data_IF_877316747130
#
_entry.id   IF_877316747130
#
_cell.length_a   1.000
_cell.length_b   1.000
_cell.length_c   1.000
_cell.angle_alpha   90.00
_cell.angle_beta   90.00
_cell.angle_gamma   90.00
#
_symmetry.space_group_name_H-M   'P 1'
#
loop_
_entity.id
_entity.type
_entity.pdbx_description
1 polymer ?
#
# COMPACT_ATOMS: atom_id res chain seq x y z
N UNK A 1 -18.53 17.52 15.61
CA UNK A 1 -17.76 16.56 16.28
C UNK A 1 -18.48 17.39 17.62
N UNK A 2 -18.28 15.83 18.44
CA UNK A 2 -18.74 16.15 19.89
C UNK A 2 -17.87 16.70 20.76
N UNK A 3 -18.52 18.01 21.88
CA UNK A 3 -17.75 18.48 22.63
C UNK A 3 -16.56 17.58 23.59
N UNK A 4 -15.38 17.86 23.87
CA UNK A 4 -14.38 17.10 24.13
C UNK A 4 -12.98 17.39 23.69
N UNK A 5 -11.96 16.54 24.30
CA UNK A 5 -10.95 15.98 23.98
C UNK A 5 -10.48 15.04 22.52
N UNK A 6 -10.47 15.61 21.26
CA UNK A 6 -10.04 14.48 20.25
C UNK A 6 -8.63 14.82 19.57
N UNK A 7 -8.45 13.59 18.95
CA UNK A 7 -7.17 13.41 18.21
C UNK A 7 -7.49 13.77 17.15
N UNK A 8 -6.69 14.44 16.08
CA UNK A 8 -6.85 14.45 14.67
C UNK A 8 -5.31 14.22 13.90
N UNK A 9 -5.92 13.17 13.40
CA UNK A 9 -4.52 12.27 12.36
C UNK A 9 -4.35 12.79 11.07
N UNK A 10 -3.32 12.42 10.23
CA UNK A 10 -3.51 13.38 8.87
C UNK A 10 -2.25 12.25 8.46
N UNK A 11 -2.90 11.53 7.30
CA UNK A 11 -2.09 10.99 6.60
C UNK A 11 -1.43 11.88 5.44
N UNK A 12 0.01 11.92 5.10
CA UNK A 12 0.08 12.54 3.79
C UNK A 12 1.19 11.66 3.55
N UNK A 13 0.89 10.80 2.02
CA UNK A 13 1.85 10.29 1.47
C UNK A 13 2.49 11.49 -0.29
N UNK A 14 3.92 11.55 -0.30
CA UNK A 14 4.89 11.99 -0.89
C UNK A 14 4.89 11.56 -1.92
N UNK A 15 4.04 11.13 -3.27
CA UNK A 15 4.39 9.77 -4.51
C UNK A 15 3.86 10.91 -5.86
N UNK A 16 4.37 10.67 -6.62
CA UNK A 16 4.23 11.10 -8.15
C UNK A 16 5.63 11.81 -8.15
N UNK A 17 5.99 12.09 -8.94
CA UNK A 17 6.98 13.35 -9.46
C UNK A 17 6.85 13.76 -11.16
N UNK A 18 7.18 14.88 -11.22
CA UNK A 18 7.42 15.44 -12.76
C UNK A 18 8.58 14.81 -13.01
N UNK A 19 8.14 14.49 -14.17
CA UNK A 19 9.48 13.70 -14.96
C UNK A 19 9.82 14.47 -16.25
N UNK A 20 9.45 15.44 -16.45
CA UNK A 20 10.12 16.32 -17.43
C UNK A 20 9.12 17.69 -17.21
N UNK A 21 10.01 18.73 -17.77
CA UNK A 21 9.77 20.19 -17.89
C UNK A 21 10.90 21.19 -17.26
N UNK A 22 10.32 22.44 -16.89
CA UNK A 22 11.31 23.62 -16.19
C UNK A 22 10.59 22.94 -14.32
N UNK A 23 9.77 22.78 -14.51
CA UNK A 23 9.21 22.61 -13.07
C UNK A 23 9.72 20.89 -12.04
N UNK A 24 10.45 20.80 -13.42
CA UNK A 24 10.90 19.19 -12.53
C UNK A 24 12.04 19.02 -11.01
N UNK A 25 12.64 20.09 -11.11
CA UNK A 25 13.09 20.39 -9.92
C UNK A 25 12.25 21.02 -8.25
N UNK A 26 11.10 21.49 -8.86
CA UNK A 26 10.01 22.14 -7.88
C UNK A 26 8.98 20.91 -7.34
N UNK A 27 9.30 19.75 -7.10
CA UNK A 27 8.50 18.25 -6.55
C UNK A 27 8.27 18.27 -5.35
N UNK A 28 7.96 19.76 -4.34
CA UNK A 28 7.46 19.56 -3.19
C UNK A 28 5.84 19.12 -2.99
N UNK A 29 5.94 18.43 -2.05
CA UNK A 29 4.93 17.33 -1.78
C UNK A 29 4.06 17.55 -0.28
N UNK A 30 3.14 16.90 -0.34
CA UNK A 30 2.59 16.89 1.03
C UNK A 30 1.80 17.88 1.60
N UNK A 31 1.22 18.39 2.64
CA UNK A 31 -0.03 19.23 3.24
C UNK A 31 1.08 20.85 2.95
N UNK A 32 0.18 21.91 2.72
CA UNK A 32 0.82 23.03 2.80
C UNK A 32 -0.12 23.75 3.33
N UNK A 33 0.34 24.88 4.38
CA UNK A 33 -0.34 25.77 4.63
C UNK A 33 -0.91 25.45 5.98
N UNK A 34 -1.62 26.48 6.83
CA UNK A 34 -2.12 26.20 7.75
C UNK A 34 -3.73 25.42 8.13
N UNK A 35 -3.24 24.25 9.35
CA UNK A 35 -4.07 23.13 8.98
C UNK A 35 -5.31 23.91 10.52
N UNK A 36 -6.91 24.24 9.94
CA UNK A 36 -7.96 25.07 10.95
C UNK A 36 -8.94 24.23 11.21
N UNK A 37 -9.62 23.91 12.24
CA UNK A 37 -11.06 23.73 12.84
C UNK A 37 -11.77 24.90 12.98
N UNK A 38 -13.03 25.40 12.26
CA UNK A 38 -13.26 25.92 11.89
C UNK A 38 -12.42 27.49 12.08
N UNK A 39 -12.50 28.38 12.83
CA UNK A 39 -11.33 29.71 12.51
C UNK A 39 -10.21 29.61 13.36
N UNK A 40 -9.81 28.37 14.01
CA UNK A 40 -8.52 28.07 14.86
C UNK A 40 -7.97 27.40 14.48
N UNK A 41 -6.60 27.88 14.01
CA UNK A 41 -5.32 27.06 13.75
C UNK A 41 -4.85 25.91 14.96
N UNK A 42 -4.72 24.59 14.09
CA UNK A 42 -4.23 23.39 14.98
C UNK A 42 -2.62 23.61 14.90
N UNK A 43 -1.80 23.57 15.97
CA UNK A 43 -0.69 23.63 16.08
C UNK A 43 0.01 22.09 16.85
N UNK A 44 1.21 22.43 17.25
CA UNK A 44 1.58 21.39 18.08
C UNK A 44 1.70 19.87 17.31
N UNK A 45 1.79 19.93 16.06
CA UNK A 45 1.69 18.33 15.31
C UNK A 45 2.98 17.38 15.94
N UNK A 46 2.66 16.26 16.08
CA UNK A 46 3.41 15.21 16.09
C UNK A 46 3.53 14.71 14.70
N UNK A 47 4.55 14.68 14.26
CA UNK A 47 5.32 14.07 12.70
C UNK A 47 5.57 12.84 12.96
N UNK A 48 5.17 11.47 12.38
CA UNK A 48 5.68 9.88 12.27
C UNK A 48 5.89 9.97 10.83
N UNK A 49 7.20 9.49 10.63
CA UNK A 49 7.34 9.22 8.97
C UNK A 49 7.53 7.61 9.01
N UNK A 50 6.57 7.29 8.17
CA UNK A 50 6.27 5.97 8.22
C UNK A 50 6.96 5.19 6.48
N UNK A 51 7.87 4.25 6.95
CA UNK A 51 8.79 3.79 5.92
C UNK A 51 7.77 2.53 5.32
N UNK A 52 6.86 2.56 4.95
CA UNK A 52 6.57 1.39 4.57
C UNK A 52 6.72 -0.01 4.08
N UNK A 53 7.42 1.22 3.11
CA UNK A 53 8.51 -0.53 1.89
C UNK A 53 9.61 -1.00 2.82
N UNK A 54 10.24 -0.64 4.03
CA UNK A 54 11.13 -1.01 4.77
C UNK A 54 10.80 -1.77 6.03
N UNK A 55 9.27 -1.62 5.80
CA UNK A 55 8.70 -2.41 7.17
C UNK A 55 9.25 -4.13 6.73
N UNK A 56 9.53 -4.71 8.07
CA UNK A 56 10.00 -5.95 8.29
C UNK A 56 8.63 -6.67 8.74
N UNK A 57 7.98 -7.02 7.53
CA UNK A 57 7.03 -7.83 7.32
C UNK A 57 6.76 -9.21 8.25
N UNK A 58 8.35 -9.79 7.99
CA UNK A 58 8.25 -11.02 8.84
C UNK A 58 8.26 -11.01 9.92
N UNK A 59 8.14 -9.54 10.73
CA UNK A 59 8.08 -9.38 12.52
C UNK A 59 7.09 -8.87 12.93
N UNK A 60 5.96 -8.86 11.46
CA UNK A 60 4.15 -8.48 11.66
C UNK A 60 3.60 -9.45 12.33
N UNK A 61 2.82 -9.27 13.75
CA UNK A 61 1.83 -10.32 13.95
C UNK A 61 0.64 -10.06 13.31
N UNK A 62 -0.52 -10.93 12.98
CA UNK A 62 -1.68 -10.91 12.88
C UNK A 62 -2.84 -11.44 13.36
N UNK A 63 -3.63 -10.48 13.78
CA UNK A 63 -4.90 -11.01 14.05
C UNK A 63 -6.02 -10.90 13.66
N UNK A 64 -7.01 -12.46 13.59
CA UNK A 64 -7.71 -12.35 12.88
C UNK A 64 -8.65 -11.39 12.42
N UNK A 65 -9.42 -11.45 11.26
CA UNK A 65 -9.60 -9.96 10.73
C UNK A 65 -10.90 -9.37 11.02
N UNK A 66 -10.49 -8.24 11.48
CA UNK A 66 -11.79 -7.36 12.39
C UNK A 66 -12.40 -6.42 10.81
N UNK A 67 -13.44 -6.07 10.64
CA UNK A 67 -13.66 -4.65 10.11
C UNK A 67 -12.67 -3.38 10.03
N UNK A 68 -12.12 -3.28 8.59
CA UNK A 68 -10.92 -2.65 8.94
C UNK A 68 -11.11 -1.58 7.91
N UNK A 69 -12.10 -0.60 8.25
CA UNK A 69 -12.09 0.99 7.42
C UNK A 69 -10.54 1.95 7.47
N UNK A 70 -9.64 0.95 7.71
CA UNK A 70 -8.63 1.70 7.83
C UNK A 70 -7.12 1.61 7.01
N UNK A 71 -5.97 2.01 6.90
CA UNK A 71 -4.79 1.19 6.72
C UNK A 71 -3.98 -0.02 7.68
N UNK A 72 -4.29 -1.24 6.76
CA UNK A 72 -3.93 -2.31 7.75
C UNK A 72 -2.70 -3.10 6.53
N UNK A 73 -2.17 -3.95 7.43
CA UNK A 73 -1.56 -5.19 6.44
C UNK A 73 -2.27 -6.25 6.90
N UNK A 74 -2.54 -7.27 5.47
CA UNK A 74 -3.53 -8.00 5.31
C UNK A 74 -2.21 -9.23 5.01
N UNK A 75 -2.39 -10.87 5.12
CA UNK A 75 -0.86 -11.63 5.20
C UNK A 75 -2.07 -13.34 4.58
N UNK A 76 -2.21 -13.29 3.53
CA UNK A 76 -2.24 -14.57 3.00
C UNK A 76 -1.05 -16.11 2.69
N UNK A 77 -1.70 -17.12 2.12
CA UNK A 77 -1.11 -18.12 1.52
C UNK A 77 -1.51 -18.55 0.17
N UNK A 78 -0.37 -18.65 -0.83
CA UNK A 78 -0.50 -19.58 -1.87
C UNK A 78 0.74 -20.85 -2.16
N UNK A 79 -0.20 -21.83 -3.18
CA UNK A 79 0.81 -22.93 -3.52
C UNK A 79 1.17 -22.45 -4.98
N UNK A 80 1.98 -22.83 -5.38
CA UNK A 80 3.06 -23.02 -6.53
C UNK A 80 3.62 -24.46 -6.67
N UNK A 81 3.44 -25.17 -8.07
CA UNK A 81 3.56 -26.20 -7.78
C UNK A 81 5.02 -26.34 -9.15
N UNK A 82 5.49 -25.51 -9.66
CA UNK A 82 6.19 -24.94 -10.39
C UNK A 82 6.30 -23.40 -10.42
N UNK A 83 7.23 -23.03 -9.94
CA UNK A 83 7.97 -21.84 -9.96
C UNK A 83 8.07 -21.07 -11.30
N UNK A 84 7.46 -19.94 -11.87
CA UNK A 84 7.85 -19.96 -13.24
C UNK A 84 7.39 -18.10 -13.00
N UNK A 85 7.66 -17.17 -13.81
CA UNK A 85 7.63 -16.04 -14.10
C UNK A 85 5.87 -15.94 -14.04
N UNK A 86 5.36 -15.00 -13.40
CA UNK A 86 3.99 -14.71 -13.44
C UNK A 86 3.69 -13.32 -13.00
N UNK A 87 2.22 -12.97 -12.94
CA UNK A 87 1.64 -11.35 -12.41
C UNK A 87 0.83 -11.98 -11.29
N UNK A 88 0.62 -11.08 -10.62
CA UNK A 88 -0.10 -10.86 -9.42
C UNK A 88 -1.28 -9.58 -9.61
N UNK A 89 -2.70 -10.37 -9.35
CA UNK A 89 -3.57 -9.41 -10.45
C UNK A 89 -3.88 -8.83 -9.25
N UNK A 90 -4.06 -7.15 -9.16
CA UNK A 90 -4.35 -6.70 -7.61
C UNK A 90 -5.47 -5.51 -8.02
N UNK A 91 -6.26 -5.96 -9.22
CA UNK A 91 -7.34 -5.44 -9.81
C UNK A 91 -8.62 -5.30 -8.41
N UNK A 92 -8.91 -4.09 -8.20
CA UNK A 92 -10.10 -3.45 -7.37
C UNK A 92 -9.53 -3.77 -5.67
N UNK A 93 -8.23 -3.68 -5.54
CA UNK A 93 -7.43 -3.46 -4.54
C UNK A 93 -7.53 -1.73 -4.79
N UNK A 94 -7.44 -1.30 -3.46
CA UNK A 94 -7.34 0.31 -3.54
C UNK A 94 -5.81 0.67 -3.77
N UNK A 95 -4.59 1.04 -2.81
CA UNK A 95 -3.84 1.45 -3.21
C UNK A 95 -2.72 0.94 -1.83
N UNK A 96 -1.67 0.53 -2.07
CA UNK A 96 -0.26 -0.10 -1.49
C UNK A 96 0.38 -0.54 -1.76
N UNK A 97 1.20 -1.66 -1.14
CA UNK A 97 2.57 -2.49 -1.30
C UNK A 97 2.18 -3.91 -1.55
N UNK A 98 2.96 -4.65 -1.68
CA UNK A 98 2.93 -6.13 -1.67
C UNK A 98 4.58 -6.64 -1.54
N UNK A 99 4.31 -7.82 -0.32
CA UNK A 99 5.82 -8.81 -0.40
C UNK A 99 5.60 -10.00 -0.38
N UNK A 100 5.92 -10.70 -1.14
CA UNK A 100 5.75 -12.05 -1.41
C UNK A 100 7.00 -13.01 -0.53
N UNK A 101 6.83 -13.80 0.01
CA UNK A 101 8.39 -14.87 1.12
C UNK A 101 9.19 -13.65 1.91
N UNK A 102 8.45 -12.47 1.90
CA UNK A 102 9.29 -11.43 2.83
C UNK A 102 10.13 -10.59 2.03
N UNK A 103 10.00 -10.57 0.68
CA UNK A 103 10.44 -9.91 -0.25
C UNK A 103 9.79 -8.96 -1.28
N UNK A 104 10.08 -7.37 -0.99
CA UNK A 104 9.43 -6.57 -1.70
C UNK A 104 9.05 -6.81 -3.07
N UNK A 105 7.64 -6.83 -3.24
CA UNK A 105 7.10 -7.19 -4.80
C UNK A 105 6.75 -6.06 -5.97
N UNK A 106 6.09 -4.81 -5.10
CA UNK A 106 5.88 -3.60 -5.54
C UNK A 106 5.15 -3.02 -5.43
N UNK A 107 4.33 -2.09 -5.48
CA UNK A 107 3.58 -1.01 -5.22
C UNK A 107 1.88 -0.89 -6.38
N UNK A 108 0.63 -0.97 -6.28
CA UNK A 108 -0.17 -0.63 -6.67
C UNK A 108 -1.28 0.11 -6.41
N UNK A 109 -1.84 1.03 -7.26
CA UNK A 109 -3.11 1.94 -7.39
C UNK A 109 -4.23 1.53 -8.56
N UNK A 110 -5.21 1.71 -7.77
CA UNK A 110 -6.79 1.49 -8.50
C UNK A 110 -6.21 2.40 -9.70
N UNK A 111 -5.97 3.37 -9.88
CA UNK A 111 -5.73 4.62 -11.00
C UNK A 111 -5.22 4.08 -11.73
N UNK A 112 -3.79 3.06 -11.60
CA UNK A 112 -3.37 3.11 -12.71
C UNK A 112 -3.51 2.23 -13.88
N UNK A 113 -3.08 2.26 -15.22
CA UNK A 113 -3.30 1.53 -15.91
C UNK A 113 -3.38 0.03 -16.16
N UNK A 114 -1.84 -0.30 -15.31
CA UNK A 114 -1.55 -1.77 -14.82
C UNK A 114 -2.21 -2.36 -13.78
N UNK A 115 -2.90 -2.90 -13.95
CA UNK A 115 -3.45 -3.61 -12.52
C UNK A 115 -2.86 -5.12 -11.92
N UNK A 116 -1.53 -5.32 -12.41
CA UNK A 116 -1.13 -6.43 -11.76
C UNK A 116 0.57 -5.97 -11.64
N UNK A 117 1.10 -6.91 -10.42
CA UNK A 117 2.50 -6.85 -10.57
C UNK A 117 3.33 -8.06 -11.00
N UNK A 118 4.26 -7.68 -11.88
CA UNK A 118 4.74 -8.85 -12.18
C UNK A 118 5.81 -9.80 -11.07
N UNK A 119 5.75 -10.85 -11.21
CA UNK A 119 6.60 -11.65 -10.01
C UNK A 119 7.53 -12.72 -10.51
N UNK A 120 8.79 -12.59 -10.72
CA UNK A 120 9.69 -13.26 -11.47
C UNK A 120 10.00 -14.76 -10.35
N UNK A 121 10.22 -15.87 -11.35
CA UNK A 121 10.33 -16.82 -10.73
C UNK A 121 11.15 -17.13 -9.41
N UNK A 122 11.96 -16.37 -9.46
CA UNK A 122 12.95 -16.58 -8.41
C UNK A 122 12.69 -16.25 -7.21
N UNK A 123 11.20 -15.49 -7.39
CA UNK A 123 10.56 -14.61 -6.10
C UNK A 123 9.57 -16.09 -5.17
N UNK A 124 9.37 -17.01 -5.89
CA UNK A 124 8.71 -17.64 -5.57
C UNK A 124 9.50 -19.25 -4.96
N UNK A 125 8.77 -19.95 -4.65
CA UNK A 125 9.33 -21.23 -4.24
C UNK A 125 8.00 -22.37 -4.37
N UNK A 126 8.71 -23.63 -4.85
CA UNK A 126 7.69 -24.63 -4.96
C UNK A 126 7.18 -25.03 -3.79
N UNK A 127 5.45 -25.40 -3.56
CA UNK A 127 5.08 -25.46 -2.26
C UNK A 127 4.12 -24.18 -2.15
N UNK A 128 3.94 -23.78 -0.37
CA UNK A 128 3.57 -22.62 0.22
C UNK A 128 4.65 -21.39 0.05
N UNK A 129 3.92 -20.33 -0.41
CA UNK A 129 4.57 -19.09 -1.01
C UNK A 129 3.47 -17.94 0.57
N UNK A 130 4.26 -17.03 1.12
CA UNK A 130 3.39 -16.33 1.86
C UNK A 130 3.42 -14.99 0.77
N UNK A 131 1.97 -13.72 1.60
CA UNK A 131 1.90 -13.12 0.58
C UNK A 131 1.67 -12.00 1.14
N UNK A 132 2.05 -10.76 1.55
CA UNK A 132 1.95 -9.92 2.53
C UNK A 132 1.51 -8.61 2.04
N UNK A 133 0.18 -7.93 1.53
CA UNK A 133 -0.23 -6.49 1.60
C UNK A 133 0.00 -5.59 2.44
N UNK A 134 0.15 -4.26 2.21
CA UNK A 134 -0.24 -3.34 2.81
C UNK A 134 -1.57 -2.42 2.03
N UNK A 135 -2.45 -2.22 2.47
CA UNK A 135 -4.00 -1.43 2.17
C UNK A 135 -4.06 -0.44 2.42
N UNK A 136 -3.76 0.22 2.14
CA UNK A 136 -3.90 2.11 2.72
C UNK A 136 -5.80 2.22 2.63
N UNK A 137 -5.98 2.32 1.68
CA UNK A 137 -8.00 2.47 1.62
C UNK A 137 -8.81 1.61 1.66
N UNK A 138 -8.63 0.19 2.08
CA UNK A 138 -9.39 -0.79 2.40
C UNK A 138 -10.59 -0.85 2.02
N UNK A 139 -10.81 -1.09 1.07
CA UNK A 139 -11.39 -0.93 -0.19
C UNK A 139 -12.54 -2.12 -0.17
N UNK A 140 -12.44 -2.90 1.20
CA UNK A 140 -13.16 -4.51 1.53
C UNK A 140 -12.63 -5.81 0.70
N UNK A 141 -12.10 -5.63 -0.40
CA UNK A 141 -11.38 -6.63 -1.34
C UNK A 141 -10.19 -7.53 -0.54
N UNK A 142 -10.47 -8.67 -0.54
CA UNK A 142 -9.85 -10.18 0.18
C UNK A 142 -9.19 -11.14 -0.23
N UNK A 143 -9.33 -10.83 -1.86
CA UNK A 143 -8.68 -11.70 -2.42
C UNK A 143 -7.51 -11.35 -3.66
N UNK A 144 -6.32 -12.16 -3.80
CA UNK A 144 -5.63 -11.51 -5.37
C UNK A 144 -5.79 -13.16 -5.75
N UNK A 145 -5.52 -12.99 -7.51
CA UNK A 145 -4.75 -14.43 -8.07
C UNK A 145 -3.61 -13.81 -8.47
N UNK A 146 -3.13 -15.25 -9.38
CA UNK A 146 -2.22 -14.84 -10.28
C UNK A 146 -2.50 -15.29 -11.45
N UNK A 147 -2.07 -14.58 -12.59
CA UNK A 147 -2.49 -14.78 -13.55
C UNK A 147 -0.98 -14.96 -15.00
N UNK A 148 -1.37 -15.25 -15.78
CA UNK A 148 -0.36 -16.05 -16.61
C UNK A 148 0.15 -14.69 -17.72
N UNK A 149 -0.44 -13.19 -17.88
CA UNK A 149 -0.71 -12.15 -18.32
C UNK A 149 -0.54 -11.33 -17.10
N UNK A 150 0.13 -10.00 -17.93
CA UNK A 150 -0.26 -8.68 -17.12
C UNK A 150 -1.78 -8.13 -17.16
N UNK A 151 -2.15 -7.57 -16.30
CA UNK A 151 -3.50 -7.00 -16.86
C UNK A 151 -3.65 -5.92 -16.59
N UNK A 152 -4.49 -5.28 -17.18
CA UNK A 152 -4.60 -3.61 -17.44
C UNK A 152 -6.27 -3.46 -17.29
N UNK A 153 -6.45 -1.73 -17.21
CA UNK A 153 -7.85 -1.28 -16.53
C UNK A 153 -7.78 -0.90 -18.46
#
# INVERSE_FOLDING_TARGET
>A
VLAGKHTLQLYAENIGRITYGPEILDNSKGLFGSITLSDTEIGNWRMIPLAVRDCAVGELTFAPQTDGGRPCFYKGTFTVEIPADTYLDVSGWGMGEVWVNGHYAGSYWEQNAQQSIQLPAETLQKGANSLTVFELKSNGKRTMRLSDKAIFN
#
